data_IF_997666008280
#
_entry.id   IF_997666008280
#
_cell.length_a   1.000
_cell.length_b   1.000
_cell.length_c   1.000
_cell.angle_alpha   90.00
_cell.angle_beta   90.00
_cell.angle_gamma   90.00
#
_symmetry.space_group_name_H-M   'P 1'
#
loop_
_entity.id
_entity.type
_entity.pdbx_description
1 polymer ?
#
# COMPACT_ATOMS: atom_id res chain seq x y z
N UNK A 1 1.59 2.38 12.03
CA UNK A 1 3.16 3.05 11.27
C UNK A 1 2.90 3.43 10.21
N UNK A 2 3.78 4.22 9.84
CA UNK A 2 3.57 5.10 8.79
C UNK A 2 3.55 4.57 7.67
N UNK A 3 2.66 5.26 6.72
CA UNK A 3 2.87 4.51 5.24
C UNK A 3 3.50 5.79 4.36
N UNK A 4 3.91 6.91 5.04
CA UNK A 4 4.73 8.30 3.90
C UNK A 4 5.96 7.39 3.64
N UNK A 5 6.47 7.27 3.86
CA UNK A 5 7.79 6.17 3.47
C UNK A 5 7.74 5.28 2.44
N UNK A 6 6.80 4.80 2.80
CA UNK A 6 6.01 3.91 1.51
C UNK A 6 5.81 4.69 0.27
N UNK A 7 5.12 5.44 0.40
CA UNK A 7 4.67 6.43 -0.49
C UNK A 7 6.29 7.28 -1.06
N UNK A 8 6.90 7.46 -0.69
CA UNK A 8 7.89 8.18 -0.84
C UNK A 8 9.36 7.10 -1.71
N UNK A 9 9.39 5.96 -1.30
CA UNK A 9 10.18 4.79 -1.83
C UNK A 9 9.41 4.43 -3.45
N UNK A 10 8.16 3.87 -3.40
CA UNK A 10 7.20 3.94 -4.65
C UNK A 10 7.58 5.22 -5.78
N UNK A 11 7.47 6.20 -5.22
CA UNK A 11 7.73 7.70 -6.02
C UNK A 11 9.59 7.20 -6.69
N UNK A 12 10.11 7.63 -5.56
CA UNK A 12 11.49 6.84 -6.05
C UNK A 12 11.92 5.72 -7.27
N UNK A 13 11.13 4.65 -6.95
CA UNK A 13 11.55 3.15 -7.74
C UNK A 13 10.71 3.39 -9.02
N UNK A 14 9.41 4.21 -8.72
CA UNK A 14 8.87 3.86 -10.19
C UNK A 14 8.64 5.28 -11.04
N UNK A 15 8.72 6.39 -10.35
CA UNK A 15 8.84 7.48 -10.74
C UNK A 15 6.75 7.78 -11.67
N UNK A 16 6.81 7.95 -12.75
CA UNK A 16 5.24 8.62 -13.00
C UNK A 16 4.78 7.19 -12.95
N UNK A 17 5.17 6.07 -12.89
CA UNK A 17 4.39 4.66 -12.52
C UNK A 17 3.89 4.53 -11.22
N UNK A 18 4.79 5.29 -10.06
CA UNK A 18 4.19 5.26 -8.86
C UNK A 18 2.84 5.13 -8.65
N UNK A 19 2.29 6.11 -9.20
CA UNK A 19 0.64 6.67 -9.06
C UNK A 19 -0.26 5.39 -9.27
N UNK A 20 0.04 3.85 -10.07
CA UNK A 20 -0.56 2.98 -10.44
C UNK A 20 -0.07 1.78 -9.09
N UNK A 21 1.10 1.62 -8.68
CA UNK A 21 1.21 1.18 -7.36
C UNK A 21 0.37 1.87 -6.14
N UNK A 22 0.21 3.26 -5.87
CA UNK A 22 -0.35 3.76 -4.52
C UNK A 22 -1.92 3.61 -4.79
N UNK A 23 -2.20 3.08 -5.88
CA UNK A 23 -3.62 2.98 -5.93
C UNK A 23 -3.84 1.16 -5.80
N UNK A 24 -2.65 0.31 -6.48
CA UNK A 24 -2.81 -0.98 -6.50
C UNK A 24 -3.02 -1.59 -4.62
N UNK A 25 -1.96 -1.03 -3.71
CA UNK A 25 -1.77 -0.79 -2.36
C UNK A 25 -2.99 -0.06 -1.42
N UNK A 26 -3.42 0.99 -2.20
CA UNK A 26 -5.10 1.11 -1.17
C UNK A 26 -5.95 -0.27 -1.88
N UNK A 27 -6.23 -0.37 -3.31
CA UNK A 27 -7.38 -1.37 -3.41
C UNK A 27 -6.87 -2.73 -2.87
N UNK A 28 -5.49 -2.96 -2.24
CA UNK A 28 -5.03 -4.10 -1.25
C UNK A 28 -5.77 -3.95 0.12
N UNK A 29 -5.59 -2.60 0.60
CA UNK A 29 -6.15 -2.29 1.74
C UNK A 29 -7.92 -2.27 1.72
N UNK A 30 -8.44 -1.67 0.60
CA UNK A 30 -10.23 -2.22 0.84
C UNK A 30 -10.27 -3.40 0.42
N UNK A 31 -9.46 -4.22 -0.63
CA UNK A 31 -10.07 -5.71 -0.39
C UNK A 31 -9.96 -6.26 1.15
N UNK A 32 -8.85 -6.08 1.93
CA UNK A 32 -8.48 -6.89 3.04
C UNK A 32 -9.69 -6.45 4.21
N UNK A 33 -9.88 -4.89 4.23
CA UNK A 33 -10.99 -4.49 5.06
C UNK A 33 -12.22 -5.28 4.89
N UNK A 34 -12.68 -5.47 3.06
CA UNK A 34 -13.91 -5.87 3.21
C UNK A 34 -14.08 -7.57 2.91
N UNK A 35 -13.15 -8.02 3.82
CA UNK A 35 -12.88 -9.80 3.95
C UNK A 35 -12.19 -10.35 3.00
N UNK A 36 -11.57 -9.88 1.91
CA UNK A 36 -10.79 -10.84 1.23
C UNK A 36 -9.11 -10.56 1.33
N UNK A 37 -9.24 -10.80 2.90
CA UNK A 37 -8.10 -10.97 3.51
C UNK A 37 -6.65 -11.31 2.72
N UNK A 38 -7.13 -12.09 2.38
CA UNK A 38 -5.56 -12.90 1.32
C UNK A 38 -6.06 -12.35 0.11
N UNK A 39 -6.67 -11.95 -0.63
CA UNK A 39 -6.34 -11.31 -1.84
C UNK A 39 -5.74 -9.35 -1.85
N UNK A 40 -6.05 -9.10 -0.56
CA UNK A 40 -5.71 -7.71 -0.10
C UNK A 40 -4.36 -8.05 0.21
N UNK A 41 -3.95 -9.02 1.05
CA UNK A 41 -2.64 -9.38 1.17
C UNK A 41 -1.73 -9.48 -0.06
N UNK A 42 -2.05 -9.97 -0.60
CA UNK A 42 -1.21 -10.40 -1.86
C UNK A 42 -0.66 -9.28 -2.27
N UNK A 43 -2.04 -8.33 -2.62
CA UNK A 43 -2.08 -7.56 -3.43
C UNK A 43 -0.78 -6.57 -3.07
N UNK A 44 -0.98 -5.69 -1.52
CA UNK A 44 -0.27 -5.43 -0.99
C UNK A 44 1.37 -5.37 -0.76
N UNK A 45 1.43 -6.85 -0.51
CA UNK A 45 2.87 -7.48 -0.53
C UNK A 45 3.51 -7.21 -1.93
N UNK A 46 2.81 -7.71 -3.06
CA UNK A 46 3.19 -7.30 -4.04
C UNK A 46 3.94 -5.99 -4.53
N UNK A 47 2.92 -5.14 -4.30
CA UNK A 47 3.51 -3.89 -4.21
C UNK A 47 4.71 -3.15 -3.63
N UNK A 48 4.73 -3.86 -2.22
CA UNK A 48 5.88 -3.49 -1.46
C UNK A 48 7.24 -4.78 -1.90
N UNK A 49 6.96 -5.96 -2.92
CA UNK A 49 8.06 -6.37 -3.15
C UNK A 49 8.52 -5.75 -4.58
N UNK A 50 7.95 -4.79 -4.96
CA UNK A 50 8.20 -3.82 -6.29
C UNK A 50 9.23 -3.03 -6.35
N UNK A 51 9.43 -2.72 -4.50
CA UNK A 51 10.42 -1.85 -4.01
C UNK A 51 11.99 -2.10 -3.88
N UNK A 52 13.05 -2.14 -4.26
CA UNK A 52 14.47 -2.40 -3.77
C UNK A 52 14.52 -2.32 -2.48
N UNK A 53 14.87 -3.68 -1.60
CA UNK A 53 15.43 -3.62 -0.60
C UNK A 53 16.23 -3.25 0.17
N UNK A 54 16.80 -2.79 -0.80
CA UNK A 54 18.67 -1.96 -0.46
C UNK A 54 18.27 -0.62 0.76
N UNK A 55 18.78 -1.17 1.67
CA UNK A 55 18.55 0.20 2.75
C UNK A 55 17.00 -0.01 3.43
N UNK A 56 15.98 -0.13 2.85
CA UNK A 56 14.65 -0.14 3.34
C UNK A 56 14.46 -1.73 3.98
N UNK A 57 14.90 -3.16 3.77
CA UNK A 57 13.85 -4.19 4.00
C UNK A 57 13.47 -4.00 5.88
N UNK A 58 13.88 -4.26 6.59
CA UNK A 58 13.35 -3.58 8.19
C UNK A 58 11.98 -3.00 8.02
N UNK A 59 11.83 -2.01 7.37
CA UNK A 59 10.46 -1.27 7.15
C UNK A 59 10.04 -1.47 6.43
N UNK A 60 10.07 -2.53 4.87
CA UNK A 60 9.34 -3.03 3.89
C UNK A 60 8.50 -4.22 4.63
N UNK A 61 9.60 -5.11 5.25
CA UNK A 61 8.93 -6.01 6.41
C UNK A 61 8.16 -5.86 7.56
N UNK A 62 8.30 -4.69 8.34
CA UNK A 62 7.13 -4.68 9.02
C UNK A 62 5.76 -3.83 8.36
N UNK A 63 5.89 -3.25 7.12
CA UNK A 63 4.50 -3.37 6.18
C UNK A 63 3.54 -4.04 6.03
N UNK A 64 4.75 -5.60 5.35
CA UNK A 64 4.20 -6.75 5.48
C UNK A 64 3.55 -7.24 6.27
N UNK A 65 4.13 -7.11 7.40
CA UNK A 65 3.75 -8.26 8.93
C UNK A 65 2.43 -7.05 9.70
N UNK A 66 2.69 -5.78 9.51
CA UNK A 66 1.55 -5.39 10.32
C UNK A 66 0.41 -4.18 9.17
N UNK A 67 -0.39 -5.61 8.21
CA UNK A 67 -1.28 -4.95 7.63
C UNK A 67 -2.57 -5.28 8.08
N UNK A 68 -2.76 -5.97 9.24
CA UNK A 68 -4.19 -6.04 10.16
C UNK A 68 -4.08 -4.94 11.06
N UNK A 69 -5.34 -4.04 10.88
CA UNK A 69 -5.32 -3.05 11.79
C UNK A 69 -5.09 -1.43 11.00
N UNK A 70 -4.18 -1.35 9.96
CA UNK A 70 -3.61 -0.38 9.27
C UNK A 70 -4.68 -0.15 8.08
N UNK A 71 -4.67 -1.04 7.32
CA UNK A 71 -5.70 -0.79 5.72
C UNK A 71 -6.36 0.50 5.62
N UNK A 72 -7.25 1.46 6.43
CA UNK A 72 -7.83 2.28 6.33
C UNK A 72 -7.14 3.49 6.25
N UNK A 73 -6.39 3.62 7.38
CA UNK A 73 -5.65 4.63 7.71
C UNK A 73 -4.17 4.57 6.65
N UNK A 74 -3.71 3.62 6.09
CA UNK A 74 -3.09 3.11 4.96
C UNK A 74 -3.21 3.71 3.97
N UNK A 75 -4.23 2.89 3.65
CA UNK A 75 -5.38 3.81 1.91
C UNK A 75 -5.38 5.41 1.71
N UNK A 76 -5.79 5.29 3.14
CA UNK A 76 -6.29 6.98 3.14
C UNK A 76 -4.90 7.97 3.18
N UNK A 77 -3.51 7.66 2.78
CA UNK A 77 -2.45 8.18 3.48
C UNK A 77 -1.14 7.90 2.49
N UNK A 78 -1.65 6.85 1.51
CA UNK A 78 -0.77 6.69 0.72
C UNK A 78 -0.60 7.47 -0.84
N UNK A 79 -1.78 8.01 -0.50
CA UNK A 79 -2.39 9.29 -1.95
C UNK A 79 -2.66 8.44 -3.27
N UNK A 80 -3.73 7.53 -3.16
CA UNK A 80 -4.46 6.71 -4.41
C UNK A 80 -4.78 7.80 -5.16
N UNK A 81 -5.27 7.63 -6.18
CA UNK A 81 -6.58 8.24 -6.99
C UNK A 81 -7.50 8.79 -6.31
N UNK A 82 -8.09 9.50 -6.72
CA UNK A 82 -9.70 10.12 -6.42
C UNK A 82 -10.42 8.75 -6.05
N UNK A 83 -10.67 8.21 -7.49
CA UNK A 83 -11.73 7.33 -7.52
C UNK A 83 -11.44 6.15 -6.60
N UNK A 84 -9.99 5.99 -6.34
CA UNK A 84 -9.80 4.89 -5.42
C UNK A 84 -10.21 4.88 -3.71
N UNK A 85 -10.13 6.30 -3.44
CA UNK A 85 -10.07 6.58 -2.27
C UNK A 85 -11.45 6.56 -2.04
N UNK A 86 -12.70 7.54 -2.87
CA UNK A 86 -13.75 7.09 -2.55
C UNK A 86 -14.07 5.68 -2.22
N UNK A 87 -13.64 4.79 -2.75
CA UNK A 87 -14.13 3.00 -2.08
C UNK A 87 -14.25 3.18 -0.90
N UNK A 88 -13.69 4.17 0.35
CA UNK A 88 -13.39 3.99 1.60
C UNK A 88 -14.38 4.86 2.47
N UNK A 89 -15.20 5.58 1.51
CA UNK A 89 -16.03 7.15 1.98
C UNK A 89 -17.70 6.18 1.88
N UNK A 90 -17.67 5.15 1.40
CA UNK A 90 -18.85 4.28 1.47
C UNK A 90 -19.08 3.37 2.72
#
# INVERSE_FOLDING_TARGET
>A
MDVHKLRELLEEAHGAQAMVHKDLFALGCWLYLNGKRTAGEKMIKQVVASIPETGNRTYLNAIKENIAGNERAWAEEIFAHLEVNELFQS
#
